data_IF_166721985656
#
_entry.id   IF_166721985656
#
_cell.length_a   1.000
_cell.length_b   1.000
_cell.length_c   1.000
_cell.angle_alpha   90.00
_cell.angle_beta   90.00
_cell.angle_gamma   90.00
#
_symmetry.space_group_name_H-M   'P 1'
#
loop_
_entity.id
_entity.type
_entity.pdbx_description
1 polymer ?
#
# COMPACT_ATOMS: atom_id res chain seq x y z
N UNK A 1 2.37 19.70 23.32
CA UNK A 1 3.13 18.83 22.22
C UNK A 1 3.73 19.53 21.30
N UNK A 2 5.45 19.27 21.15
CA UNK A 2 6.25 19.59 20.33
C UNK A 2 5.48 20.03 18.80
N UNK A 3 5.64 21.40 18.00
CA UNK A 3 4.83 21.62 16.51
C UNK A 3 5.13 20.29 15.57
N UNK A 4 6.36 19.78 15.67
CA UNK A 4 6.93 19.03 15.04
C UNK A 4 5.54 17.55 15.02
N UNK A 5 5.65 17.35 16.04
CA UNK A 5 5.00 15.88 16.54
C UNK A 5 3.45 16.72 16.43
N UNK A 6 2.59 17.38 16.40
CA UNK A 6 1.39 18.06 15.93
C UNK A 6 1.54 17.84 14.51
N UNK A 7 2.44 18.43 13.90
CA UNK A 7 2.35 18.36 12.10
C UNK A 7 1.99 16.76 11.92
N UNK A 8 3.13 16.12 12.39
CA UNK A 8 3.43 14.32 11.69
C UNK A 8 1.92 13.64 12.29
N UNK A 9 0.77 14.29 13.59
CA UNK A 9 -0.26 13.85 13.47
C UNK A 9 -1.39 13.95 12.41
N UNK A 10 -0.69 15.45 12.12
CA UNK A 10 -1.95 15.97 11.30
C UNK A 10 -1.53 15.77 10.02
N UNK A 11 -0.36 14.71 8.95
CA UNK A 11 -0.25 13.72 8.54
C UNK A 11 -0.38 12.59 8.19
N UNK A 12 -0.58 12.02 9.86
CA UNK A 12 -1.49 10.65 9.48
C UNK A 12 -3.15 10.74 9.40
N UNK A 13 -3.10 12.08 9.45
CA UNK A 13 -4.93 11.83 9.34
C UNK A 13 -5.03 12.39 7.51
N UNK A 14 -4.31 12.79 7.29
CA UNK A 14 -3.93 13.59 5.91
C UNK A 14 -4.28 12.59 4.75
N UNK A 15 -2.88 11.28 5.31
CA UNK A 15 -2.75 10.30 4.99
C UNK A 15 -4.22 9.05 4.64
N UNK A 16 -5.03 9.45 5.45
CA UNK A 16 -5.76 8.36 5.66
C UNK A 16 -7.29 8.99 4.42
N UNK A 17 -7.36 10.44 5.22
CA UNK A 17 -8.18 10.92 4.11
C UNK A 17 -7.89 10.57 2.65
N UNK A 18 -6.69 11.12 1.94
CA UNK A 18 -6.05 10.59 0.93
C UNK A 18 -6.09 9.13 0.35
N UNK A 19 -6.35 8.14 1.18
CA UNK A 19 -6.32 6.71 0.78
C UNK A 19 -7.75 6.52 0.58
N UNK A 20 -8.48 6.77 1.20
CA UNK A 20 -10.11 6.58 0.99
C UNK A 20 -10.19 7.39 -0.35
N UNK A 21 -10.03 8.46 -0.51
CA UNK A 21 -10.18 9.04 -1.70
C UNK A 21 -9.47 7.79 -3.12
N UNK A 22 -8.54 7.84 -2.83
CA UNK A 22 -8.09 6.96 -3.90
C UNK A 22 -8.43 5.54 -3.86
N UNK A 23 -8.92 5.42 -2.98
CA UNK A 23 -10.21 4.14 -2.78
C UNK A 23 -11.32 3.86 -3.65
N UNK A 24 -11.41 4.90 -4.06
CA UNK A 24 -13.07 5.38 -4.79
C UNK A 24 -12.42 5.35 -6.24
N UNK A 25 -11.68 6.12 -6.65
CA UNK A 25 -10.71 6.29 -7.93
C UNK A 25 -10.47 4.69 -8.53
N UNK A 26 -9.99 3.71 -7.41
CA UNK A 26 -9.15 3.03 -8.10
C UNK A 26 -9.57 1.63 -7.49
N UNK A 27 -10.46 1.69 -6.56
CA UNK A 27 -11.61 0.23 -6.01
C UNK A 27 -12.08 0.04 -6.51
N UNK A 28 -12.50 -1.37 -5.77
CA UNK A 28 -14.13 -1.43 -6.44
C UNK A 28 -14.54 -1.84 -5.29
N UNK A 29 -16.40 -1.73 -4.88
CA UNK A 29 -17.13 -2.33 -3.76
C UNK A 29 -17.28 -3.47 -3.27
N UNK A 30 -16.21 -4.63 -3.97
CA UNK A 30 -15.90 -5.74 -3.00
C UNK A 30 -13.83 -5.86 -2.81
N UNK A 31 -13.25 -4.81 -3.37
CA UNK A 31 -12.00 -5.00 -2.95
C UNK A 31 -11.44 -3.41 -3.50
N UNK A 32 -11.05 -2.38 -1.96
CA UNK A 32 -10.56 -1.53 -1.96
C UNK A 32 -9.01 -1.49 -2.62
N UNK A 33 -8.57 -2.36 -2.35
CA UNK A 33 -7.39 -2.29 -3.27
C UNK A 33 -7.04 -2.99 -4.35
N UNK A 34 -8.19 -2.92 -5.04
CA UNK A 34 -8.32 -3.83 -6.59
C UNK A 34 -6.77 -3.29 -7.58
N UNK A 35 -7.17 -1.95 -7.50
CA UNK A 35 -5.22 -1.58 -8.44
C UNK A 35 -4.35 -2.16 -8.23
N UNK A 36 -3.96 -2.69 -6.77
CA UNK A 36 -2.81 -3.57 -5.82
C UNK A 36 -2.94 -5.04 -6.26
N UNK A 37 -4.20 -5.53 -6.03
CA UNK A 37 -4.13 -6.84 -5.86
C UNK A 37 -4.52 -7.38 -7.23
N UNK A 38 -4.65 -6.61 -8.21
CA UNK A 38 -4.61 -6.89 -9.79
C UNK A 38 -2.85 -7.75 -9.78
N UNK A 39 -2.56 -7.36 -9.04
CA UNK A 39 -0.56 -8.06 -9.30
C UNK A 39 -0.89 -9.24 -9.49
N UNK A 40 -2.05 -9.82 -8.88
CA UNK A 40 -2.19 -11.46 -9.30
C UNK A 40 -2.55 -12.19 -9.83
N UNK A 41 -2.81 -11.50 -10.98
CA UNK A 41 -3.20 -11.72 -12.55
C UNK A 41 -1.71 -12.14 -13.54
N UNK A 42 -0.94 -11.21 -12.84
CA UNK A 42 0.79 -11.62 -12.81
C UNK A 42 1.74 -12.60 -12.22
N UNK A 43 0.45 -13.41 -11.45
CA UNK A 43 1.60 -14.20 -10.46
C UNK A 43 2.76 -13.51 -9.52
N UNK A 44 2.22 -12.02 -8.98
CA UNK A 44 2.97 -11.21 -8.33
C UNK A 44 1.84 -11.08 -7.18
N UNK A 45 2.44 -11.49 -5.86
CA UNK A 45 1.71 -11.22 -4.77
C UNK A 45 1.06 -9.88 -4.64
N UNK A 46 -0.08 -9.76 -4.04
CA UNK A 46 -0.21 -8.44 -4.04
C UNK A 46 0.32 -7.47 -3.34
N UNK A 47 1.05 -7.46 -1.73
CA UNK A 47 1.81 -6.60 -1.16
C UNK A 47 3.15 -6.36 -1.99
N UNK A 48 3.93 -7.40 -2.53
CA UNK A 48 4.66 -7.16 -3.35
C UNK A 48 4.36 -5.48 -4.73
N UNK A 49 2.90 -6.24 -5.28
CA UNK A 49 2.49 -5.11 -5.96
C UNK A 49 2.53 -3.53 -5.28
N UNK A 50 2.31 -3.88 -4.39
CA UNK A 50 2.15 -2.12 -3.54
C UNK A 50 3.81 -1.70 -3.17
N UNK A 51 4.43 -2.84 -3.24
CA UNK A 51 5.68 -2.24 -2.63
C UNK A 51 6.66 -2.06 -4.13
N UNK A 52 5.94 -1.86 -5.44
CA UNK A 52 6.29 -1.88 -6.80
C UNK A 52 5.93 -0.38 -7.45
N UNK A 53 5.09 -0.15 -6.61
CA UNK A 53 4.12 1.06 -6.58
C UNK A 53 4.71 2.32 -5.94
N UNK A 54 5.04 1.58 -4.41
CA UNK A 54 5.85 2.67 -3.89
C UNK A 54 7.63 3.06 -4.11
N UNK A 55 7.50 1.57 -5.10
CA UNK A 55 8.98 2.04 -5.85
C UNK A 55 9.24 2.78 -6.76
N UNK A 56 7.88 3.18 -7.69
CA UNK A 56 7.94 4.06 -8.76
C UNK A 56 7.42 5.56 -8.27
N UNK A 57 7.30 5.81 -7.15
CA UNK A 57 7.55 6.66 -6.06
C UNK A 57 8.73 6.98 -5.73
N UNK A 58 9.44 5.94 -5.34
CA UNK A 58 10.89 6.20 -4.57
C UNK A 58 11.48 6.97 -5.92
N UNK A 59 11.53 6.21 -7.03
CA UNK A 59 12.94 6.51 -8.18
C UNK A 59 12.10 8.04 -8.13
N UNK A 60 10.86 8.52 -8.88
CA UNK A 60 10.64 9.85 -8.12
C UNK A 60 11.65 11.00 -7.54
N UNK A 61 11.03 10.25 -6.43
CA UNK A 61 11.91 11.06 -5.28
C UNK A 61 13.80 11.12 -5.43
N UNK A 62 14.24 10.06 -5.71
CA UNK A 62 15.14 9.71 -6.60
C UNK A 62 15.93 11.07 -7.27
N UNK A 63 15.32 11.18 -8.72
CA UNK A 63 14.97 12.06 -9.84
C UNK A 63 14.77 13.38 -9.03
N UNK A 64 14.03 13.58 -8.24
CA UNK A 64 14.05 15.21 -7.59
C UNK A 64 15.37 15.23 -7.24
N UNK A 65 15.78 14.22 -6.13
CA UNK A 65 16.82 14.72 -5.57
C UNK A 65 18.26 14.63 -6.26
N UNK A 66 18.32 14.28 -7.35
CA UNK A 66 19.41 14.36 -8.39
C UNK A 66 19.53 15.58 -9.33
N UNK A 67 18.06 16.03 -9.70
CA UNK A 67 17.60 16.82 -10.68
C UNK A 67 17.56 18.47 -10.36
N UNK A 68 16.90 18.37 -8.83
CA UNK A 68 15.79 19.12 -8.51
C UNK A 68 14.83 19.77 -8.60
N UNK A 69 14.29 18.74 -9.86
CA UNK A 69 12.96 19.30 -10.51
C UNK A 69 12.13 18.20 -10.77
N UNK A 70 10.61 18.45 -10.89
CA UNK A 70 9.87 17.30 -10.75
C UNK A 70 8.56 17.81 -11.84
N UNK A 71 8.16 17.15 -12.89
CA UNK A 71 7.34 17.25 -13.96
C UNK A 71 5.73 17.65 -13.56
N UNK A 72 5.27 16.68 -13.17
CA UNK A 72 3.99 16.42 -12.88
C UNK A 72 3.38 15.85 -11.20
N UNK A 73 4.35 15.89 -10.68
CA UNK A 73 3.92 15.24 -9.17
C UNK A 73 4.97 15.57 -7.75
N UNK A 74 4.80 16.46 -6.71
CA UNK A 74 5.54 16.55 -6.07
C UNK A 74 6.18 15.86 -5.21
N UNK A 75 6.82 16.11 -4.66
CA UNK A 75 7.76 15.66 -3.94
C UNK A 75 7.08 14.84 -2.53
N UNK A 76 6.32 15.99 -1.89
CA UNK A 76 5.33 15.84 -0.96
C UNK A 76 4.43 14.50 -1.28
N UNK A 77 3.07 14.84 -2.30
CA UNK A 77 2.61 13.42 -2.93
C UNK A 77 2.95 12.28 -2.98
N UNK A 78 4.46 12.17 -3.36
CA UNK A 78 5.33 10.60 -3.50
C UNK A 78 5.62 10.35 -2.06
N UNK A 79 5.37 11.31 -0.94
CA UNK A 79 5.99 10.89 0.22
C UNK A 79 5.16 10.02 0.99
N UNK A 80 3.39 10.97 0.27
CA UNK A 80 2.38 10.24 0.87
C UNK A 80 1.91 8.85 0.82
N UNK A 81 2.46 9.35 -0.89
CA UNK A 81 1.72 8.07 -1.59
C UNK A 81 2.51 6.88 -1.19
N UNK A 82 4.11 6.97 -0.90
CA UNK A 82 4.75 5.66 -0.09
C UNK A 82 4.04 5.55 0.88
N UNK A 83 3.92 6.22 1.80
CA UNK A 83 3.27 5.94 3.43
C UNK A 83 2.00 4.88 2.91
N UNK A 84 1.05 5.69 2.53
CA UNK A 84 -0.21 4.71 1.93
C UNK A 84 0.24 3.66 1.00
N UNK A 85 1.11 3.60 0.44
CA UNK A 85 1.00 2.13 -0.35
C UNK A 85 2.12 1.29 0.67
N UNK A 86 2.82 1.82 2.25
CA UNK A 86 3.20 0.99 2.77
C UNK A 86 2.34 0.00 3.53
N UNK A 87 1.37 0.85 4.18
CA UNK A 87 0.35 0.38 5.26
C UNK A 87 -1.01 -0.47 4.25
N UNK A 88 -0.45 -0.20 2.64
CA UNK A 88 -1.74 -1.47 1.71
C UNK A 88 -0.93 -2.51 1.93
N UNK A 89 0.67 -2.76 1.62
CA UNK A 89 1.36 -3.83 1.60
C UNK A 89 1.30 -4.64 2.98
N UNK A 90 1.21 -4.08 4.21
CA UNK A 90 1.10 -4.17 5.20
C UNK A 90 -0.27 -5.02 5.50
N UNK A 91 -1.30 -4.67 5.37
CA UNK A 91 -2.63 -4.86 5.62
C UNK A 91 -2.86 -5.92 4.28
N UNK A 92 -2.33 -6.18 3.08
CA UNK A 92 -2.53 -7.42 2.48
C UNK A 92 -1.22 -8.68 2.40
N UNK A 93 -0.12 -7.69 3.23
CA UNK A 93 0.68 -9.24 3.79
C UNK A 93 0.25 -10.19 5.25
N UNK A 94 -0.85 -9.39 6.61
CA UNK A 94 -1.70 -9.83 6.78
C UNK A 94 -3.09 -10.45 6.37
N UNK A 95 -3.84 -10.16 5.46
CA UNK A 95 -4.30 -11.00 4.55
C UNK A 95 -3.82 -12.60 4.20
N UNK A 96 -2.57 -12.03 3.53
CA UNK A 96 -2.32 -13.53 2.97
C UNK A 96 -1.70 -14.79 3.97
N UNK A 97 -1.44 -14.22 5.46
CA UNK A 97 -0.94 -15.20 6.36
C UNK A 97 -2.08 -15.84 7.13
N UNK A 98 -2.89 -14.86 7.12
CA UNK A 98 -4.31 -15.87 7.58
C UNK A 98 -4.73 -16.39 6.72
N UNK A 99 -5.24 -16.59 5.40
CA UNK A 99 -5.87 -17.48 4.28
C UNK A 99 -4.25 -18.68 4.81
N UNK A 100 -3.56 -18.47 4.53
CA UNK A 100 -2.23 -19.84 4.83
C UNK A 100 -2.64 -20.74 5.89
N UNK A 101 -2.89 -19.62 7.16
CA UNK A 101 -3.73 -20.56 8.36
C UNK A 101 -4.60 -21.00 8.37
N UNK A 102 -5.79 -20.39 7.57
CA UNK A 102 -6.88 -21.26 7.31
C UNK A 102 -6.59 -22.56 6.52
N UNK A 103 -5.74 -22.26 5.41
CA UNK A 103 -5.95 -23.70 4.95
C UNK A 103 -4.68 -24.90 5.89
N UNK A 104 -3.94 -24.03 6.05
CA UNK A 104 -3.56 -25.46 7.17
C UNK A 104 -4.28 -25.97 8.05
N UNK A 105 -5.22 -24.80 8.73
CA UNK A 105 -6.31 -25.84 9.70
C UNK A 105 -7.17 -26.70 8.89
N UNK A 106 -7.65 -26.48 7.65
CA UNK A 106 -8.70 -27.36 6.61
C UNK A 106 -7.96 -28.60 6.56
N UNK A 107 -6.60 -28.42 6.28
CA UNK A 107 -6.03 -29.54 5.14
C UNK A 107 -4.98 -30.75 6.77
N UNK A 108 -5.64 -30.24 7.78
CA UNK A 108 -5.21 -30.89 9.05
C UNK A 108 -6.09 -31.93 9.43
N UNK A 109 -8.02 -31.50 9.30
CA UNK A 109 -8.63 -32.28 10.11
C UNK A 109 -8.94 -32.84 8.57
N UNK A 110 -8.50 -33.36 7.62
CA UNK A 110 -9.30 -34.54 6.66
C UNK A 110 -8.09 -35.46 6.41
N UNK A 111 -7.06 -35.76 7.62
CA UNK A 111 -6.51 -36.41 8.00
C UNK A 111 -6.07 -37.82 8.67
N UNK A 112 -7.41 -37.63 9.46
CA UNK A 112 -7.89 -38.86 10.58
C UNK A 112 -9.66 -39.49 9.99
N UNK A 113 -9.29 -40.41 8.72
CA UNK A 113 -10.45 -41.80 8.72
C UNK A 113 -10.03 -42.94 8.22
#
# INVERSE_FOLDING_TARGET
MHLRSERFHNLLKTIGDLHDRKQKDYGSDSDPFANVTASQDWNISPWVGAMLRANDKMRRLQSFAQRGELANESAYDSLLDIAIYSLIAYVLMEDEKNTQKEGYIEGSDTGAN
#
